data_IF_502499868744
#
_entry.id   IF_502499868744
#
_cell.length_a   1.000
_cell.length_b   1.000
_cell.length_c   1.000
_cell.angle_alpha   90.00
_cell.angle_beta   90.00
_cell.angle_gamma   90.00
#
_symmetry.space_group_name_H-M   'P 1'
#
loop_
_entity.id
_entity.type
_entity.pdbx_description
1 polymer ?
#
# COMPACT_ATOMS: atom_id res chain seq x y z
N UNK A 1 10.20 12.94 -26.20
CA UNK A 1 9.74 11.30 -25.65
C UNK A 1 10.02 11.16 -24.54
N UNK A 2 9.28 12.05 -23.48
CA UNK A 2 9.82 11.56 -22.15
C UNK A 2 9.26 11.54 -20.70
N UNK A 3 7.89 11.00 -21.55
CA UNK A 3 6.56 9.82 -20.66
C UNK A 3 6.60 8.33 -20.16
N UNK A 4 8.25 7.86 -20.38
CA UNK A 4 8.08 6.26 -20.47
C UNK A 4 9.34 5.66 -19.61
N UNK A 5 9.21 6.74 -18.24
CA UNK A 5 10.12 6.55 -17.41
C UNK A 5 9.81 5.39 -16.42
N UNK A 6 8.24 6.18 -15.85
CA UNK A 6 7.64 5.05 -14.34
C UNK A 6 6.52 4.05 -15.23
N UNK A 7 6.28 3.90 -16.38
CA UNK A 7 4.90 3.08 -16.50
C UNK A 7 5.14 1.73 -15.74
N UNK A 8 4.34 1.83 -15.08
CA UNK A 8 4.42 0.72 -13.94
C UNK A 8 3.67 -0.69 -15.18
N UNK A 9 4.00 -1.48 -15.11
CA UNK A 9 3.44 -2.75 -15.78
C UNK A 9 2.43 -3.74 -14.68
N UNK A 10 1.23 -3.53 -14.97
CA UNK A 10 0.13 -4.46 -14.03
C UNK A 10 -0.37 -5.76 -14.70
N UNK A 11 -0.55 -6.64 -13.93
CA UNK A 11 -0.36 -6.74 -12.34
C UNK A 11 0.66 -6.41 -11.88
N UNK A 12 0.74 -5.82 -10.39
CA UNK A 12 1.75 -5.84 -9.28
C UNK A 12 1.76 -6.17 -7.98
N UNK A 13 2.66 -7.27 -7.88
CA UNK A 13 2.91 -7.81 -6.71
C UNK A 13 3.32 -7.12 -5.56
N UNK A 14 2.98 -6.77 -4.77
CA UNK A 14 3.08 -5.84 -2.93
C UNK A 14 3.25 -7.18 -2.16
N UNK A 15 4.54 -6.62 -1.54
CA UNK A 15 4.38 -7.20 -0.11
C UNK A 15 5.23 -6.49 1.16
N UNK A 16 5.21 -6.76 1.98
CA UNK A 16 5.73 -5.87 3.07
C UNK A 16 4.99 -5.65 4.19
N UNK A 17 5.39 -4.13 4.93
CA UNK A 17 4.41 -3.88 6.28
C UNK A 17 4.77 -2.20 5.89
N UNK A 18 2.97 -1.68 6.41
CA UNK A 18 2.84 -0.90 6.46
C UNK A 18 2.40 -0.59 7.52
N UNK A 19 3.32 0.56 8.22
CA UNK A 19 2.53 0.77 9.65
C UNK A 19 2.83 2.84 9.50
N UNK A 20 1.44 2.71 10.16
CA UNK A 20 0.81 4.09 10.75
C UNK A 20 2.02 4.58 12.49
N UNK A 21 2.33 5.36 12.47
CA UNK A 21 2.25 6.01 13.86
C UNK A 21 1.30 7.20 13.94
N UNK A 22 0.37 6.69 15.13
CA UNK A 22 -0.25 8.26 15.59
C UNK A 22 0.40 8.86 17.01
N UNK A 23 0.23 10.08 17.00
CA UNK A 23 0.61 10.76 18.07
C UNK A 23 -0.15 10.96 19.39
N UNK A 24 -1.13 9.89 19.70
CA UNK A 24 -1.43 9.35 20.69
C UNK A 24 -1.26 9.07 21.87
N UNK A 25 -0.95 7.38 20.74
CA UNK A 25 -0.37 6.44 22.10
C UNK A 25 1.22 6.16 21.45
N UNK A 26 1.84 6.72 20.54
CA UNK A 26 3.21 6.35 20.03
C UNK A 26 3.03 4.92 19.02
N UNK A 27 2.01 3.96 19.19
CA UNK A 27 1.81 2.61 19.02
C UNK A 27 2.16 2.56 17.02
N UNK A 28 3.03 1.40 16.77
CA UNK A 28 2.79 1.36 15.32
C UNK A 28 1.70 0.65 15.06
N UNK A 29 0.48 1.13 14.52
CA UNK A 29 -0.57 0.51 13.88
C UNK A 29 -0.24 -0.16 12.74
N UNK A 30 -0.01 -1.46 12.65
CA UNK A 30 0.19 -2.04 11.22
C UNK A 30 -1.03 -2.08 10.32
N UNK A 31 -0.96 -1.46 9.45
CA UNK A 31 -1.78 -0.87 8.57
C UNK A 31 -1.94 -2.00 7.14
N UNK A 32 -0.21 -2.85 6.83
CA UNK A 32 -0.36 -3.76 5.89
C UNK A 32 0.29 -4.89 6.12
N UNK A 33 0.37 -6.44 6.20
CA UNK A 33 1.27 -7.18 6.33
C UNK A 33 1.03 -8.21 5.83
N UNK A 34 1.71 -7.94 4.50
CA UNK A 34 2.18 -9.51 3.66
C UNK A 34 3.48 -10.15 3.07
N UNK A 35 3.74 -10.88 3.23
CA UNK A 35 4.95 -12.01 3.12
C UNK A 35 4.97 -11.62 1.88
N UNK A 36 6.50 -12.41 1.76
CA UNK A 36 6.46 -12.47 -0.25
C UNK A 36 5.93 -13.86 -0.49
N UNK A 37 5.80 -14.71 -0.01
CA UNK A 37 5.41 -16.63 0.10
C UNK A 37 4.30 -16.07 -0.35
N UNK A 38 3.00 -14.87 0.08
CA UNK A 38 1.82 -14.89 0.03
C UNK A 38 1.65 -13.05 -0.31
N UNK A 39 2.37 -12.80 -1.65
CA UNK A 39 2.07 -11.39 -2.02
C UNK A 39 0.64 -10.59 -2.20
N UNK A 40 0.19 -9.76 -2.04
CA UNK A 40 -1.13 -8.96 -2.57
C UNK A 40 -1.16 -8.49 -4.25
N UNK A 41 -1.77 -8.72 -4.78
CA UNK A 41 -1.43 -8.57 -6.50
C UNK A 41 -2.42 -7.55 -6.70
N UNK A 42 -2.37 -6.57 -6.92
CA UNK A 42 -2.74 -4.74 -7.19
C UNK A 42 -3.04 -4.99 -8.49
N UNK A 43 -4.60 -4.41 -9.30
CA UNK A 43 -4.41 -4.38 -10.27
C UNK A 43 -5.29 -2.66 -10.30
N UNK A 44 -5.02 -2.48 -11.73
CA UNK A 44 -4.94 -1.00 -12.27
C UNK A 44 -6.49 -0.41 -11.56
N UNK A 45 -7.63 -1.11 -11.94
CA UNK A 45 -8.85 -0.91 -11.22
C UNK A 45 -8.72 -0.58 -9.82
N UNK A 46 -7.80 -1.97 -8.98
CA UNK A 46 -8.00 -2.14 -7.79
C UNK A 46 -7.38 -1.30 -6.72
N UNK A 47 -6.34 -0.59 -7.58
CA UNK A 47 -5.10 0.51 -6.78
C UNK A 47 -5.89 1.19 -5.66
N UNK A 48 -6.80 2.24 -5.91
CA UNK A 48 -7.63 3.24 -5.64
C UNK A 48 -8.08 3.05 -4.18
N UNK A 49 -8.87 1.58 -4.02
CA UNK A 49 -9.19 1.12 -3.06
C UNK A 49 -8.23 0.44 -1.84
N UNK A 50 -7.49 0.55 -1.91
CA UNK A 50 -6.04 0.37 -0.73
C UNK A 50 -5.51 1.79 -0.39
N UNK A 51 -5.80 3.09 -1.63
CA UNK A 51 -5.26 4.29 -0.37
C UNK A 51 -5.92 4.74 0.24
N UNK A 52 -7.29 4.42 -0.22
CA UNK A 52 -8.68 4.85 0.49
C UNK A 52 -9.08 4.41 1.94
N UNK A 53 -8.71 3.12 1.67
CA UNK A 53 -9.15 2.13 2.93
C UNK A 53 -8.07 2.52 4.55
N UNK A 54 -6.91 3.33 3.89
CA UNK A 54 -5.80 3.66 5.07
C UNK A 54 -5.98 5.34 5.28
N UNK A 55 -6.98 5.85 5.13
CA UNK A 55 -7.55 7.10 5.59
C UNK A 55 -7.68 7.08 6.78
N UNK A 56 -8.88 6.06 7.10
CA UNK A 56 -10.08 6.37 8.58
C UNK A 56 -8.76 6.22 9.55
N UNK A 57 -7.18 5.32 9.67
CA UNK A 57 -6.55 5.28 10.81
C UNK A 57 -5.67 6.36 11.15
N UNK A 58 -5.74 8.00 10.69
CA UNK A 58 -5.10 9.06 10.74
C UNK A 58 -6.32 10.46 11.45
N UNK A 59 -7.64 9.95 11.46
CA UNK A 59 -8.56 10.69 11.75
C UNK A 59 -8.73 10.30 13.94
#
# INVERSE_FOLDING_TARGET
MENEIWRIRWPVEVYGFIAARDNLDRNRNLLFSQTRDDPQILTQQVSFFFLILMLPLLT
#
